data_IF_732888181390
#
_entry.id   IF_732888181390
#
_cell.length_a   1.000
_cell.length_b   1.000
_cell.length_c   1.000
_cell.angle_alpha   90.00
_cell.angle_beta   90.00
_cell.angle_gamma   90.00
#
_symmetry.space_group_name_H-M   'P 1'
#
loop_
_entity.id
_entity.type
_entity.pdbx_description
1 polymer ?
#
# COMPACT_ATOMS: atom_id res chain seq x y z
N UNK A 1 -32.13 53.15 -24.73
CA UNK A 1 -32.37 51.90 -25.87
C UNK A 1 -31.16 51.06 -25.81
N UNK A 2 -30.93 49.88 -24.78
CA UNK A 2 -30.68 48.90 -25.87
C UNK A 2 -29.43 48.49 -25.58
N UNK A 3 -29.22 47.13 -24.94
CA UNK A 3 -29.29 45.73 -25.21
C UNK A 3 -29.02 45.20 -24.01
N UNK A 4 -29.27 44.55 -23.27
CA UNK A 4 -29.27 43.74 -22.24
C UNK A 4 -29.75 42.42 -22.27
N UNK A 5 -29.51 41.33 -22.41
CA UNK A 5 -29.92 39.73 -23.26
C UNK A 5 -28.89 38.73 -23.52
N UNK A 6 -28.31 38.27 -21.67
CA UNK A 6 -27.85 36.84 -22.25
C UNK A 6 -28.20 36.50 -20.59
N UNK A 7 -29.27 36.43 -19.56
CA UNK A 7 -28.81 35.82 -18.25
C UNK A 7 -30.11 34.81 -18.45
N UNK A 8 -31.10 34.88 -19.22
CA UNK A 8 -32.71 34.48 -18.44
C UNK A 8 -32.78 33.26 -18.93
N UNK A 9 -31.89 32.43 -19.52
CA UNK A 9 -32.02 30.68 -20.17
C UNK A 9 -32.16 29.56 -19.70
N UNK A 10 -31.44 29.69 -18.10
CA UNK A 10 -31.57 28.39 -17.62
C UNK A 10 -32.29 28.34 -15.95
N UNK A 11 -32.70 28.74 -15.93
CA UNK A 11 -34.24 29.05 -14.71
C UNK A 11 -35.61 28.82 -14.89
N UNK A 12 -35.72 28.44 -16.13
CA UNK A 12 -37.73 28.09 -16.29
C UNK A 12 -37.49 26.70 -16.28
N UNK A 13 -37.26 25.37 -16.13
CA UNK A 13 -37.49 23.91 -16.25
C UNK A 13 -37.68 23.35 -14.58
N UNK A 14 -37.75 23.79 -13.49
CA UNK A 14 -38.38 23.63 -12.73
C UNK A 14 -39.89 23.79 -12.07
N UNK A 15 -40.72 23.34 -13.01
CA UNK A 15 -42.87 23.38 -12.11
C UNK A 15 -42.97 22.84 -13.66
N UNK A 16 -43.58 21.66 -13.63
CA UNK A 16 -44.25 20.22 -14.13
C UNK A 16 -44.23 19.49 -14.79
N UNK A 17 -44.72 18.30 -13.07
CA UNK A 17 -44.98 16.94 -13.09
C UNK A 17 -44.93 17.01 -11.58
N UNK A 18 -46.10 17.04 -10.99
CA UNK A 18 -46.73 15.84 -10.03
C UNK A 18 -46.96 14.75 -10.85
N UNK A 19 -46.25 14.14 -10.83
CA UNK A 19 -47.33 12.48 -10.42
C UNK A 19 -46.46 11.56 -9.25
N UNK A 20 -46.79 12.01 -8.25
CA UNK A 20 -45.92 10.91 -6.99
C UNK A 20 -46.50 9.69 -7.04
N UNK A 21 -47.10 9.20 -7.96
CA UNK A 21 -47.72 7.90 -7.41
C UNK A 21 -47.29 7.20 -8.94
N UNK A 22 -46.19 7.33 -9.92
CA UNK A 22 -46.05 6.28 -10.62
C UNK A 22 -44.50 6.78 -10.43
N UNK A 23 -43.54 7.46 -9.93
CA UNK A 23 -42.39 6.79 -8.98
C UNK A 23 -41.95 5.87 -7.84
N UNK A 24 -42.98 5.77 -7.75
CA UNK A 24 -43.14 5.11 -6.25
C UNK A 24 -43.17 3.44 -6.68
N UNK A 25 -44.07 2.79 -7.86
CA UNK A 25 -44.14 1.49 -8.47
C UNK A 25 -42.58 0.94 -8.96
N UNK A 26 -42.30 1.97 -10.16
CA UNK A 26 -40.91 2.07 -10.58
C UNK A 26 -39.57 1.94 -9.37
N UNK A 27 -39.89 2.26 -8.34
CA UNK A 27 -38.77 2.14 -7.24
C UNK A 27 -38.64 0.82 -6.47
N UNK A 28 -40.49 0.34 -6.73
CA UNK A 28 -40.32 -0.81 -6.51
C UNK A 28 -40.04 -2.44 -6.81
N UNK A 29 -39.76 -2.28 -8.47
CA UNK A 29 -38.45 -2.79 -9.17
C UNK A 29 -37.65 -2.87 -9.14
N UNK A 30 -36.67 -1.75 -8.42
CA UNK A 30 -35.17 -2.09 -8.76
C UNK A 30 -35.10 -2.64 -7.41
N UNK A 31 -35.79 -3.54 -6.96
CA UNK A 31 -35.54 -4.40 -5.55
C UNK A 31 -35.35 -5.72 -6.36
N UNK A 32 -35.96 -5.51 -7.23
CA UNK A 32 -36.06 -7.07 -8.41
C UNK A 32 -34.36 -7.54 -9.36
N UNK A 33 -33.84 -6.43 -8.88
CA UNK A 33 -32.39 -6.56 -9.99
C UNK A 33 -31.19 -6.97 -9.80
N UNK A 34 -30.85 -7.01 -8.58
CA UNK A 34 -29.88 -7.36 -7.79
C UNK A 34 -29.92 -8.68 -7.60
N UNK A 35 -29.27 -9.53 -8.43
CA UNK A 35 -29.50 -10.82 -8.43
C UNK A 35 -29.37 -11.86 -7.40
N UNK A 36 -29.24 -12.88 -6.59
CA UNK A 36 -29.07 -13.57 -5.86
C UNK A 36 -27.37 -13.55 -5.69
N UNK A 37 -26.78 -12.92 -4.74
CA UNK A 37 -26.79 -13.30 -3.67
C UNK A 37 -27.08 -12.14 -2.65
N UNK A 38 -27.40 -10.64 -3.48
CA UNK A 38 -27.81 -9.59 -2.86
C UNK A 38 -29.13 -9.74 -2.31
N UNK A 39 -29.00 -9.07 -0.80
CA UNK A 39 -30.38 -8.92 0.44
C UNK A 39 -30.73 -7.09 0.53
N UNK A 40 -31.53 -7.41 0.10
CA UNK A 40 -32.15 -5.31 0.61
C UNK A 40 -31.74 -5.34 2.10
N UNK A 41 -31.69 -4.27 2.58
CA UNK A 41 -31.46 -4.09 4.36
C UNK A 41 -31.93 -2.61 4.67
N UNK A 42 -32.12 -1.68 3.50
CA UNK A 42 -32.56 -0.49 3.94
C UNK A 42 -32.81 0.04 2.56
N UNK A 43 -33.75 1.31 2.35
CA UNK A 43 -34.80 1.36 1.43
C UNK A 43 -33.50 1.84 -0.11
N UNK A 44 -32.62 2.22 0.31
CA UNK A 44 -31.51 2.33 -0.90
C UNK A 44 -29.82 1.52 -0.45
N UNK A 45 -29.95 0.59 0.16
CA UNK A 45 -28.64 -0.26 0.51
C UNK A 45 -28.88 -1.28 1.09
N UNK A 46 -28.19 -2.50 -0.27
CA UNK A 46 -27.93 -3.90 0.00
C UNK A 46 -26.88 -4.35 -0.04
N UNK A 47 -27.31 -5.96 0.92
CA UNK A 47 -25.52 -6.20 1.28
C UNK A 47 -25.76 -7.31 0.65
N UNK A 48 -24.13 -8.18 0.42
CA UNK A 48 -23.46 -9.01 -0.44
C UNK A 48 -22.84 -10.02 0.87
N UNK A 49 -23.02 -10.92 1.01
CA UNK A 49 -22.03 -11.50 1.97
C UNK A 49 -21.58 -12.74 1.49
N UNK A 50 -20.04 -12.84 1.18
CA UNK A 50 -19.46 -13.71 0.58
C UNK A 50 -18.16 -14.70 2.11
N UNK A 51 -17.42 -15.71 1.42
CA UNK A 51 -17.13 -16.34 2.36
C UNK A 51 -15.84 -16.81 2.00
N UNK A 52 -14.61 -17.58 2.01
CA UNK A 52 -13.90 -17.94 1.80
C UNK A 52 -12.54 -18.25 2.60
N UNK A 53 -12.15 -19.41 2.74
CA UNK A 53 -10.60 -19.84 3.85
C UNK A 53 -9.84 -18.63 3.95
N UNK A 54 -9.89 -18.98 5.21
CA UNK A 54 -9.22 -17.93 6.24
C UNK A 54 -7.53 -18.14 5.45
N UNK A 55 -6.99 -16.72 4.69
CA UNK A 55 -5.42 -17.16 4.54
C UNK A 55 -4.46 -17.00 6.57
N UNK A 56 -4.70 -16.82 7.15
CA UNK A 56 -4.48 -17.19 8.27
C UNK A 56 -4.47 -18.60 9.02
N UNK A 57 -3.63 -19.93 8.42
CA UNK A 57 -3.75 -20.94 9.24
C UNK A 57 -3.36 -20.52 10.31
N UNK A 58 -3.81 -21.83 11.12
CA UNK A 58 -3.27 -21.98 12.78
C UNK A 58 -1.84 -22.24 12.96
N UNK A 59 -1.43 -22.08 11.99
CA UNK A 59 0.69 -22.09 11.75
C UNK A 59 0.61 -21.22 12.15
N UNK A 60 0.06 -19.77 11.77
CA UNK A 60 0.87 -18.30 11.97
C UNK A 60 0.06 -17.47 13.39
N UNK A 61 1.08 -17.13 13.71
CA UNK A 61 0.86 -16.59 15.03
C UNK A 61 -0.42 -15.64 15.15
N UNK A 62 -1.23 -15.80 16.28
CA UNK A 62 -2.56 -14.54 15.66
C UNK A 62 -1.86 -13.69 16.32
N UNK A 63 -0.61 -13.24 16.98
CA UNK A 63 0.07 -12.04 17.30
C UNK A 63 0.91 -11.54 15.08
N UNK A 64 0.39 -10.16 15.39
CA UNK A 64 0.68 -9.79 13.79
C UNK A 64 1.79 -8.89 14.13
N UNK A 65 3.16 -9.35 13.49
CA UNK A 65 4.47 -8.38 13.72
C UNK A 65 4.68 -7.42 13.89
N UNK A 66 5.60 -6.76 14.56
CA UNK A 66 6.55 -5.25 14.91
C UNK A 66 6.60 -4.64 13.35
N UNK A 67 6.24 -5.22 12.48
CA UNK A 67 6.18 -4.32 11.37
C UNK A 67 5.16 -3.19 11.35
N UNK A 68 4.12 -3.53 12.17
CA UNK A 68 2.93 -2.78 12.38
C UNK A 68 2.90 -2.32 13.61
N UNK A 69 4.01 -1.44 14.51
CA UNK A 69 3.76 -1.15 16.10
C UNK A 69 2.29 -1.40 16.80
N UNK A 70 1.68 -0.58 15.63
CA UNK A 70 0.33 -0.73 16.47
C UNK A 70 -0.70 -2.24 16.63
N UNK A 71 0.16 -3.01 16.46
CA UNK A 71 -0.14 -4.30 16.24
C UNK A 71 0.63 -5.60 16.99
N UNK A 72 1.29 -4.68 18.24
CA UNK A 72 2.19 -5.58 18.84
C UNK A 72 1.14 -6.51 20.27
N UNK A 73 1.34 -7.68 19.94
CA UNK A 73 -0.15 -8.89 21.16
C UNK A 73 -1.60 -7.81 20.73
N UNK A 74 -1.40 -8.10 19.45
CA UNK A 74 -3.00 -7.86 18.41
C UNK A 74 -3.43 -9.27 18.28
N UNK A 75 -4.82 -9.70 18.41
CA UNK A 75 -5.60 -10.86 17.82
C UNK A 75 -5.87 -10.55 16.15
N UNK A 76 -5.62 -11.26 15.63
CA UNK A 76 -6.36 -11.30 13.87
C UNK A 76 -8.09 -11.31 14.17
N UNK A 77 -8.57 -11.49 15.06
CA UNK A 77 -9.93 -11.29 15.31
C UNK A 77 -10.15 -10.07 15.36
N UNK A 78 -9.61 -8.98 15.62
CA UNK A 78 -9.48 -7.47 15.84
C UNK A 78 -9.50 -6.82 14.03
N UNK A 79 -8.86 -7.71 13.16
CA UNK A 79 -8.78 -6.99 12.24
C UNK A 79 -9.93 -6.85 11.41
N UNK A 80 -9.88 -5.60 10.48
CA UNK A 80 -11.46 -5.23 9.45
C UNK A 80 -10.74 -4.78 8.74
N UNK A 81 -10.42 -5.90 7.49
CA UNK A 81 -9.61 -5.29 5.97
C UNK A 81 -11.42 -4.76 5.12
N UNK A 82 -10.74 -3.65 4.92
CA UNK A 82 -11.93 -2.83 4.20
C UNK A 82 -11.38 -1.90 3.52
N UNK A 83 -12.04 -1.65 1.88
CA UNK A 83 -12.22 -1.24 0.85
C UNK A 83 -13.23 -0.12 0.29
N UNK A 84 -13.41 0.43 -0.57
CA UNK A 84 -14.66 1.47 -1.17
C UNK A 84 -14.25 1.62 -2.68
N UNK A 85 -15.47 1.46 -2.80
CA UNK A 85 -16.02 2.25 -4.62
C UNK A 85 -16.29 3.46 -4.10
N UNK A 86 -15.65 4.49 -5.36
CA UNK A 86 -16.37 5.72 -5.39
C UNK A 86 -16.97 6.92 -6.72
N UNK A 87 -17.60 7.57 -6.02
CA UNK A 87 -18.28 8.09 -7.30
C UNK A 87 -17.08 8.40 -8.32
N UNK A 88 -16.15 8.91 -7.82
CA UNK A 88 -15.02 9.96 -7.89
C UNK A 88 -13.39 9.36 -7.78
N UNK A 89 -12.27 10.19 -8.20
CA UNK A 89 -10.94 9.98 -8.15
C UNK A 89 -10.43 11.15 -7.35
N UNK A 90 -10.78 12.24 -7.07
CA UNK A 90 -10.33 13.32 -6.73
C UNK A 90 -11.30 13.84 -5.25
N UNK A 91 -11.97 13.14 -4.32
CA UNK A 91 -12.05 12.98 -3.17
C UNK A 91 -12.86 14.95 -2.94
N UNK A 92 -13.28 15.19 -3.99
CA UNK A 92 -14.13 16.45 -3.58
C UNK A 92 -15.38 16.01 -3.02
N UNK A 93 -16.30 16.90 -2.09
CA UNK A 93 -17.42 17.13 -1.59
C UNK A 93 -18.61 16.09 -2.25
N UNK A 94 -18.50 16.49 -3.53
CA UNK A 94 -19.32 15.63 -3.86
C UNK A 94 -19.38 14.00 -4.27
N UNK A 95 -17.95 13.54 -3.88
CA UNK A 95 -17.64 12.31 -4.37
C UNK A 95 -17.81 11.66 -2.97
N UNK A 96 -18.90 9.90 -2.94
CA UNK A 96 -19.41 9.02 -2.29
C UNK A 96 -18.83 7.92 -2.34
N UNK A 97 -18.67 7.21 -1.16
CA UNK A 97 -18.65 5.59 -1.73
C UNK A 97 -19.80 5.17 -1.89
N UNK A 98 -19.94 4.43 -3.32
CA UNK A 98 -21.28 3.64 -3.17
C UNK A 98 -21.11 1.91 -3.01
N UNK A 99 -19.94 1.59 -2.87
CA UNK A 99 -19.77 0.04 -2.38
C UNK A 99 -18.75 0.06 -1.25
N UNK A 100 -19.06 -0.57 -0.39
CA UNK A 100 -18.14 -0.49 0.74
C UNK A 100 -17.93 -1.77 1.28
N UNK A 101 -16.52 -2.67 1.10
CA UNK A 101 -16.61 -3.87 1.25
C UNK A 101 -15.47 -3.64 3.08
N UNK A 102 -15.92 -4.53 3.61
CA UNK A 102 -15.84 -5.34 5.16
C UNK A 102 -15.67 -6.84 5.22
N UNK A 103 -14.39 -7.43 5.70
CA UNK A 103 -13.41 -8.21 5.78
C UNK A 103 -13.16 -8.56 7.03
N UNK A 104 -13.38 -9.70 7.80
CA UNK A 104 -12.94 -10.38 9.14
C UNK A 104 -12.49 -11.82 8.94
N UNK A 105 -12.08 -12.06 9.82
CA UNK A 105 -11.42 -13.49 10.31
C UNK A 105 -12.66 -14.41 11.39
N UNK A 106 -13.19 -14.94 11.59
CA UNK A 106 -14.02 -15.85 12.56
C UNK A 106 -13.61 -17.41 11.62
N UNK A 107 -13.31 -17.99 13.30
CA UNK A 107 -13.82 -20.10 12.75
C UNK A 107 -13.17 -20.38 11.53
N UNK A 108 -11.98 -19.90 11.05
CA UNK A 108 -11.03 -20.18 9.72
C UNK A 108 -11.42 -19.73 8.39
N UNK A 109 -12.75 -19.14 8.58
CA UNK A 109 -12.78 -18.33 7.35
C UNK A 109 -13.30 -16.76 7.46
N UNK A 110 -12.49 -16.13 6.11
CA UNK A 110 -12.63 -15.00 5.80
C UNK A 110 -14.12 -14.77 5.32
N UNK A 111 -14.91 -13.85 6.04
CA UNK A 111 -16.37 -13.77 6.14
C UNK A 111 -15.75 -12.04 5.98
N UNK A 112 -16.72 -11.99 4.38
CA UNK A 112 -16.64 -10.38 3.78
C UNK A 112 -18.32 -9.85 3.42
N UNK A 113 -18.23 -8.85 4.03
CA UNK A 113 -19.80 -8.30 3.71
C UNK A 113 -19.67 -7.47 2.57
N UNK A 114 -19.95 -6.84 1.51
CA UNK A 114 -20.05 -5.83 0.97
C UNK A 114 -21.34 -4.95 1.06
N UNK A 115 -21.67 -3.74 0.96
CA UNK A 115 -22.41 -3.34 1.27
C UNK A 115 -22.40 -2.32 0.18
N UNK A 116 -23.76 -2.02 -0.61
CA UNK A 116 -24.14 -1.38 -1.97
C UNK A 116 -25.40 0.00 -1.63
N UNK A 117 -25.00 1.20 -1.96
CA UNK A 117 -25.77 2.40 -2.27
C UNK A 117 -26.69 1.86 -3.49
N UNK A 118 -27.43 2.10 -3.84
CA UNK A 118 -28.17 2.42 -5.17
C UNK A 118 -28.97 3.04 -5.44
N UNK A 119 -29.08 4.04 -4.70
CA UNK A 119 -29.45 5.82 -4.92
C UNK A 119 -29.10 6.55 -3.89
N UNK A 120 -28.24 7.99 -3.95
CA UNK A 120 -28.06 8.69 -3.30
C UNK A 120 -28.87 8.97 -1.84
N UNK A 121 -30.02 9.06 -2.16
CA UNK A 121 -30.87 9.42 -0.42
C UNK A 121 -30.90 8.35 0.44
N UNK A 122 -30.15 7.03 0.16
CA UNK A 122 -29.81 5.95 1.21
C UNK A 122 -28.44 6.44 2.05
N UNK A 123 -27.88 7.47 2.08
CA UNK A 123 -26.33 7.51 2.32
C UNK A 123 -26.27 8.00 3.51
N UNK A 124 -27.13 8.14 3.93
CA UNK A 124 -27.44 7.94 5.92
C UNK A 124 -27.25 6.80 6.49
N UNK A 125 -28.26 5.97 5.96
CA UNK A 125 -28.36 4.34 6.43
C UNK A 125 -27.32 3.74 6.03
N UNK A 126 -26.73 3.76 4.45
CA UNK A 126 -25.18 3.26 4.15
C UNK A 126 -24.00 3.61 5.32
N UNK A 127 -24.05 4.79 5.94
CA UNK A 127 -22.96 5.44 6.43
C UNK A 127 -23.35 4.66 8.20
N UNK A 128 -24.50 4.51 8.40
CA UNK A 128 -25.04 4.14 10.20
C UNK A 128 -24.76 2.77 9.78
N UNK A 129 -24.85 2.25 9.13
CA UNK A 129 -24.51 0.27 8.70
C UNK A 129 -23.03 -0.20 8.79
N UNK A 130 -22.16 0.96 8.00
CA UNK A 130 -20.71 0.98 8.21
C UNK A 130 -20.47 1.56 9.59
N UNK A 131 -20.74 2.55 10.25
CA UNK A 131 -20.79 3.00 11.48
C UNK A 131 -20.76 1.71 12.73
N UNK A 132 -21.80 0.83 12.64
CA UNK A 132 -22.16 -0.05 13.15
C UNK A 132 -20.52 -1.22 12.96
N UNK A 133 -19.84 -1.51 12.41
CA UNK A 133 -18.61 -2.02 11.85
C UNK A 133 -17.14 -1.79 12.43
N UNK A 134 -17.44 -0.29 12.78
CA UNK A 134 -16.37 0.87 13.12
C UNK A 134 -15.85 0.92 14.44
N UNK A 135 -16.20 -0.40 15.23
CA UNK A 135 -15.75 -0.29 16.82
C UNK A 135 -13.97 0.07 17.01
N UNK A 136 -14.22 0.22 18.30
CA UNK A 136 -12.75 1.30 18.57
C UNK A 136 -11.62 -0.07 19.64
N UNK A 137 -12.19 -1.06 19.39
CA UNK A 137 -11.54 -2.55 19.39
C UNK A 137 -11.33 -3.32 18.10
N UNK A 138 -11.50 -2.61 16.75
CA UNK A 138 -10.94 -2.88 15.74
C UNK A 138 -9.73 -2.65 14.89
N UNK A 139 -9.08 -2.83 14.19
CA UNK A 139 -7.84 -1.96 13.62
C UNK A 139 -8.07 -2.45 12.01
N UNK A 140 -8.22 -1.52 11.46
CA UNK A 140 -8.58 -1.12 10.45
C UNK A 140 -7.04 -1.45 9.28
N UNK A 141 -7.59 -2.16 7.88
CA UNK A 141 -6.57 -2.88 6.85
C UNK A 141 -7.19 -2.48 5.66
N UNK A 142 -6.19 -1.86 4.85
CA UNK A 142 -6.47 -0.97 3.82
C UNK A 142 -5.11 -1.27 2.90
N UNK A 143 -5.89 -0.92 1.64
CA UNK A 143 -4.66 -0.60 0.78
C UNK A 143 -4.58 0.61 0.20
N UNK A 144 -3.67 1.64 0.63
CA UNK A 144 -3.47 3.09 0.44
C UNK A 144 -4.75 3.51 1.37
N UNK A 145 -5.59 3.17 1.93
CA UNK A 145 -6.98 3.88 2.64
C UNK A 145 -7.00 4.77 3.31
N UNK A 146 -5.10 4.89 3.63
CA UNK A 146 -5.37 6.19 4.65
C UNK A 146 -5.45 7.89 3.81
N UNK A 147 -4.86 7.49 2.80
CA UNK A 147 -4.84 8.94 1.74
C UNK A 147 -5.78 8.89 1.11
N UNK A 148 -6.66 7.77 0.82
CA UNK A 148 -7.99 7.97 0.19
C UNK A 148 -9.23 7.33 0.56
N UNK A 149 -9.48 6.46 1.05
CA UNK A 149 -11.05 6.22 1.58
C UNK A 149 -11.22 6.53 2.92
N UNK A 150 -10.21 6.59 4.05
CA UNK A 150 -10.31 7.03 5.19
C UNK A 150 -10.85 8.67 5.06
N UNK A 151 -10.15 9.65 4.63
CA UNK A 151 -10.27 10.93 4.58
C UNK A 151 -11.45 11.06 3.80
N UNK A 152 -12.01 10.64 2.82
CA UNK A 152 -13.84 10.38 2.00
C UNK A 152 -14.27 9.98 3.30
N UNK A 153 -14.38 8.80 3.79
CA UNK A 153 -15.22 8.47 4.85
C UNK A 153 -15.77 9.37 6.26
N UNK A 154 -14.26 9.96 6.35
CA UNK A 154 -14.19 10.96 7.57
C UNK A 154 -15.40 12.36 6.84
N UNK A 155 -15.05 12.71 5.93
CA UNK A 155 -15.86 13.57 5.16
C UNK A 155 -17.27 13.46 5.20
N UNK A 156 -17.28 12.40 4.48
CA UNK A 156 -19.14 11.80 4.76
C UNK A 156 -19.75 11.75 6.08
N UNK A 157 -19.21 11.35 7.10
CA UNK A 157 -19.47 11.41 8.26
C UNK A 157 -19.52 12.23 8.44
N UNK A 158 -18.89 13.65 8.95
CA UNK A 158 -19.01 14.75 8.81
C UNK A 158 -20.29 15.52 8.29
N UNK A 159 -20.26 15.70 6.84
CA UNK A 159 -21.54 16.01 6.26
C UNK A 159 -22.80 15.60 6.81
N UNK A 160 -23.25 14.59 7.50
CA UNK A 160 -24.08 13.62 8.04
C UNK A 160 -24.70 14.22 9.57
N UNK A 161 -23.60 14.90 9.83
CA UNK A 161 -23.31 14.96 11.46
C UNK A 161 -23.26 14.08 12.33
N UNK A 162 -22.54 12.72 11.45
CA UNK A 162 -21.92 11.53 12.16
C UNK A 162 -20.41 11.92 12.90
N UNK A 163 -20.15 11.08 13.37
CA UNK A 163 -19.41 11.13 14.19
C UNK A 163 -17.94 9.94 14.23
N UNK A 164 -17.22 10.05 13.13
CA UNK A 164 -16.44 8.49 12.84
C UNK A 164 -15.14 8.16 14.01
N UNK A 165 -15.42 7.29 14.13
CA UNK A 165 -14.41 5.93 15.32
C UNK A 165 -13.53 6.31 15.07
N UNK A 166 -12.86 6.42 16.59
CA UNK A 166 -11.29 6.78 16.52
C UNK A 166 -10.43 5.03 16.27
N UNK A 167 -10.23 4.98 14.76
CA UNK A 167 -9.79 3.43 14.49
C UNK A 167 -8.35 3.38 14.38
N UNK A 168 -7.54 2.59 14.97
CA UNK A 168 -6.33 2.06 14.44
C UNK A 168 -6.54 1.85 12.87
N UNK A 169 -5.23 1.83 12.14
CA UNK A 169 -5.01 1.56 10.56
C UNK A 169 -4.00 1.05 10.30
N UNK A 170 -4.02 0.49 9.57
CA UNK A 170 -2.54 -0.44 8.91
C UNK A 170 -2.95 0.05 7.24
N UNK A 171 -1.86 0.32 6.56
CA UNK A 171 -1.57 0.54 5.24
C UNK A 171 -0.81 -0.16 4.79
N UNK A 172 -1.69 -1.42 4.19
CA UNK A 172 -0.73 -2.06 3.32
C UNK A 172 0.35 -1.56 2.48
N UNK A 173 -0.01 -0.51 1.63
CA UNK A 173 1.07 0.07 0.34
C UNK A 173 2.26 0.59 0.74
N UNK A 174 2.07 0.75 1.93
CA UNK A 174 3.59 1.59 2.71
C UNK A 174 4.41 0.55 2.86
N UNK A 175 3.79 -0.69 3.37
CA UNK A 175 4.35 -2.09 3.54
C UNK A 175 4.72 -2.48 2.39
N UNK A 176 4.43 -3.11 1.29
CA UNK A 176 4.51 -2.89 0.46
C UNK A 176 5.90 -2.66 -0.50
N UNK A 177 5.54 -1.17 -0.12
CA UNK A 177 7.08 -0.02 -1.29
C UNK A 177 8.23 -0.41 -0.04
N UNK A 178 8.17 -0.44 1.27
CA UNK A 178 9.03 -0.87 2.15
C UNK A 178 10.09 -2.36 1.68
N UNK A 179 9.15 -3.37 1.38
CA UNK A 179 9.28 -4.62 0.56
C UNK A 179 10.12 -4.66 -0.60
N UNK A 180 9.02 -4.27 -1.88
CA UNK A 180 9.19 -4.66 -2.89
C UNK A 180 8.98 -3.47 -4.24
N UNK A 181 9.04 -2.01 -3.30
CA UNK A 181 9.59 -0.34 -4.75
C UNK A 181 10.26 -0.51 -5.41
N UNK A 182 11.87 -1.69 -5.28
CA UNK A 182 12.92 -1.88 -5.89
C UNK A 182 12.96 -2.65 -6.87
N UNK A 183 11.88 -4.02 -6.70
CA UNK A 183 11.77 -5.16 -7.17
C UNK A 183 10.54 -4.67 -8.68
N UNK A 184 9.44 -4.48 -8.10
CA UNK A 184 7.83 -4.07 -8.91
C UNK A 184 8.16 -3.46 -10.17
N UNK A 185 7.60 -3.39 -10.93
CA UNK A 185 7.10 -2.04 -11.70
C UNK A 185 6.75 -1.05 -11.16
N UNK A 186 5.79 -1.36 -10.21
CA UNK A 186 4.75 -0.70 -9.13
C UNK A 186 4.15 -1.50 -8.34
N UNK A 187 4.21 -0.54 -6.96
CA UNK A 187 3.27 -1.15 -5.81
C UNK A 187 1.81 -0.99 -5.76
N UNK A 188 1.22 -1.27 -7.36
CA UNK A 188 -0.56 -1.49 -7.32
C UNK A 188 -0.71 -2.45 -6.77
N UNK A 189 -2.10 -2.70 -6.35
CA UNK A 189 -2.32 -3.92 -5.82
C UNK A 189 -2.47 -4.79 -6.44
N UNK A 190 -3.24 -4.78 -7.78
CA UNK A 190 -2.92 -5.57 -8.85
C UNK A 190 -1.40 -6.25 -9.30
N UNK A 191 -0.43 -5.41 -9.23
CA UNK A 191 0.86 -5.96 -9.33
C UNK A 191 1.57 -6.47 -8.22
N UNK A 192 0.79 -6.31 -7.31
CA UNK A 192 1.25 -6.90 -5.62
C UNK A 192 0.44 -8.73 -6.14
N UNK A 193 -0.31 -8.21 -6.48
CA UNK A 193 -1.68 -10.06 -6.52
C UNK A 193 -0.93 -10.77 -7.61
N UNK A 194 -0.28 -10.22 -8.98
CA UNK A 194 0.43 -11.31 -9.78
C UNK A 194 1.85 -11.43 -9.27
N UNK A 195 2.61 -10.42 -8.52
CA UNK A 195 4.03 -10.87 -8.42
C UNK A 195 3.85 -11.35 -7.21
N UNK A 196 3.40 -11.04 -6.24
CA UNK A 196 3.74 -11.94 -4.70
C UNK A 196 2.18 -12.64 -4.38
N UNK A 197 1.45 -12.47 -4.50
CA UNK A 197 0.18 -13.31 -4.01
C UNK A 197 -0.19 -14.54 -5.38
N UNK A 198 0.39 -14.30 -6.93
CA UNK A 198 0.26 -15.41 -7.89
C UNK A 198 -1.16 -15.48 -8.51
N UNK A 199 -1.57 -14.20 -7.58
CA UNK A 199 -3.37 -13.67 -8.33
C UNK A 199 -3.33 -12.96 -9.98
N UNK A 200 -4.01 -13.99 -10.56
CA UNK A 200 -3.95 -13.10 -12.03
C UNK A 200 -5.04 -12.94 -12.39
N UNK A 201 -5.19 -11.17 -12.76
CA UNK A 201 -6.95 -11.18 -12.97
C UNK A 201 -6.92 -11.17 -14.23
N UNK A 202 -8.05 -11.60 -14.29
CA UNK A 202 -8.99 -11.70 -15.73
C UNK A 202 -10.35 -10.85 -16.39
N UNK A 203 -10.05 -10.05 -17.08
CA UNK A 203 -11.01 -9.15 -17.58
C UNK A 203 -11.38 -7.84 -16.46
N UNK A 204 -10.52 -7.46 -15.50
CA UNK A 204 -10.01 -6.29 -14.66
C UNK A 204 -10.52 -4.85 -15.51
N UNK A 205 -11.46 -4.41 -14.61
CA UNK A 205 -12.46 -3.12 -15.26
C UNK A 205 -11.48 -2.18 -14.64
N UNK A 206 -10.95 -1.21 -15.34
CA UNK A 206 -9.87 -0.07 -14.70
C UNK A 206 -10.78 0.76 -14.05
N UNK A 207 -10.16 1.20 -12.51
CA UNK A 207 -10.70 1.33 -11.44
C UNK A 207 -11.06 2.83 -11.95
N UNK A 208 -10.88 3.56 -12.93
CA UNK A 208 -11.34 5.00 -13.96
C UNK A 208 -12.69 4.56 -14.62
N UNK A 209 -12.52 3.32 -14.67
CA UNK A 209 -14.28 3.06 -15.57
C UNK A 209 -15.14 2.87 -14.26
N UNK A 210 -15.08 2.78 -13.17
CA UNK A 210 -16.03 1.94 -11.97
C UNK A 210 -17.13 3.56 -11.68
N UNK A 211 -16.67 4.26 -11.45
CA UNK A 211 -17.61 5.39 -11.16
C UNK A 211 -18.94 5.70 -12.34
N UNK A 212 -18.62 5.35 -13.50
CA UNK A 212 -19.33 5.38 -14.89
C UNK A 212 -19.98 4.61 -14.67
N UNK A 213 -19.73 3.23 -14.78
CA UNK A 213 -20.62 2.27 -14.33
C UNK A 213 -21.69 2.09 -12.79
N UNK A 214 -21.12 3.09 -12.25
CA UNK A 214 -22.38 2.94 -11.51
C UNK A 214 -23.31 3.92 -11.83
N UNK A 215 -22.73 5.06 -12.49
CA UNK A 215 -23.91 6.41 -12.66
C UNK A 215 -24.54 5.77 -13.54
N UNK A 216 -24.26 5.02 -14.96
CA UNK A 216 -24.82 4.52 -15.44
C UNK A 216 -26.06 3.06 -15.21
N UNK A 217 -25.47 2.78 -13.99
CA UNK A 217 -26.84 1.57 -13.24
C UNK A 217 -28.05 2.73 -12.92
N UNK A 218 -27.91 3.95 -12.23
CA UNK A 218 -28.35 5.06 -11.56
C UNK A 218 -29.52 5.42 -12.64
N UNK A 219 -28.85 5.46 -14.01
CA UNK A 219 -29.88 5.88 -15.46
C UNK A 219 -30.09 5.16 -15.55
N UNK A 220 -30.33 3.78 -16.36
CA UNK A 220 -31.08 2.54 -16.54
C UNK A 220 -31.53 1.52 -15.37
N UNK A 221 -31.35 1.36 -14.57
CA UNK A 221 -31.40 0.55 -13.57
C UNK A 221 -30.48 -1.01 -13.77
N UNK A 222 -29.50 -0.71 -14.93
CA UNK A 222 -28.97 -1.95 -15.29
C UNK A 222 -27.79 -2.37 -14.76
N UNK A 223 -27.87 -3.89 -14.09
CA UNK A 223 -27.16 -4.64 -13.10
C UNK A 223 -26.00 -5.03 -13.48
N UNK A 224 -26.01 -5.75 -14.96
CA UNK A 224 -25.57 -6.41 -15.11
C UNK A 224 -24.17 -6.23 -15.43
N UNK A 225 -23.35 -4.91 -15.77
CA UNK A 225 -22.39 -4.18 -15.70
C UNK A 225 -21.69 -3.92 -14.14
N UNK A 226 -22.22 -4.13 -13.10
CA UNK A 226 -22.00 -3.77 -11.80
C UNK A 226 -21.16 -5.23 -11.14
N UNK A 227 -21.95 -6.22 -11.84
CA UNK A 227 -21.00 -7.08 -11.13
C UNK A 227 -19.76 -7.73 -11.22
N UNK A 228 -19.17 -7.28 -12.05
CA UNK A 228 -17.70 -7.06 -12.33
C UNK A 228 -17.02 -6.83 -11.38
N UNK A 229 -17.71 -4.99 -11.08
CA UNK A 229 -17.28 -3.85 -10.04
C UNK A 229 -17.34 -4.54 -8.84
N UNK A 230 -18.60 -5.43 -7.88
CA UNK A 230 -18.81 -5.98 -7.42
C UNK A 230 -17.50 -7.33 -7.16
N UNK A 231 -17.02 -7.82 -8.17
CA UNK A 231 -15.96 -9.31 -8.46
C UNK A 231 -14.84 -8.68 -7.79
N UNK A 232 -14.19 -7.52 -8.59
CA UNK A 232 -13.23 -6.85 -8.07
C UNK A 232 -13.05 -6.15 -6.69
N UNK A 233 -13.86 -5.85 -6.31
CA UNK A 233 -13.93 -5.31 -5.12
C UNK A 233 -13.87 -6.24 -4.08
N UNK A 234 -14.91 -7.36 -4.22
CA UNK A 234 -14.63 -9.03 -3.25
C UNK A 234 -13.30 -9.04 -3.31
N UNK A 235 -12.29 -9.48 -4.67
CA UNK A 235 -11.21 -9.75 -4.57
C UNK A 235 -10.20 -8.52 -3.98
N UNK A 236 -10.14 -7.45 -3.98
CA UNK A 236 -8.76 -6.64 -3.43
C UNK A 236 -9.17 -7.03 -1.68
N UNK A 237 -10.64 -6.73 -1.31
CA UNK A 237 -10.17 -7.08 -0.28
C UNK A 237 -9.75 -8.78 0.43
N UNK A 238 -10.23 -9.59 -0.68
CA UNK A 238 -9.28 -10.75 0.18
C UNK A 238 -7.80 -10.52 -0.23
N UNK A 239 -7.65 -9.92 -1.36
CA UNK A 239 -6.02 -9.62 -1.45
C UNK A 239 -5.32 -8.81 -0.25
N UNK A 240 -5.89 -7.94 0.09
CA UNK A 240 -5.55 -7.58 1.69
C UNK A 240 -5.18 -8.39 2.49
N UNK A 241 -6.05 -9.62 3.10
CA UNK A 241 -6.16 -10.42 4.01
C UNK A 241 -5.11 -11.55 3.39
N UNK A 242 -4.69 -11.99 2.39
CA UNK A 242 -3.90 -12.58 1.62
C UNK A 242 -2.21 -12.12 1.72
N UNK A 243 -2.21 -10.63 1.33
CA UNK A 243 -1.15 -10.04 1.51
C UNK A 243 -0.36 -9.77 3.23
N UNK A 244 -1.45 -9.56 3.82
CA UNK A 244 -0.92 -10.02 5.42
C UNK A 244 -0.77 -10.69 5.52
N UNK A 245 -1.17 -11.89 5.64
CA UNK A 245 -0.77 -13.47 5.84
C UNK A 245 0.53 -13.59 5.34
N UNK A 246 0.72 -13.07 3.90
CA UNK A 246 1.75 -13.83 3.41
C UNK A 246 3.09 -12.69 3.73
N UNK A 247 3.36 -11.82 3.98
CA UNK A 247 4.11 -11.05 4.94
C UNK A 247 4.30 -11.86 6.77
N UNK A 248 3.02 -11.70 7.21
CA UNK A 248 3.53 -12.51 8.50
C UNK A 248 4.50 -13.59 8.43
N UNK A 249 3.62 -14.42 7.60
CA UNK A 249 4.23 -15.88 7.42
C UNK A 249 5.56 -15.62 7.02
N UNK A 250 6.18 -14.98 6.46
CA UNK A 250 7.59 -14.51 6.12
C UNK A 250 8.31 -14.00 7.39
N UNK A 251 7.33 -13.03 8.03
CA UNK A 251 8.40 -12.59 9.32
C UNK A 251 8.50 -13.69 10.20
N UNK A 252 7.54 -15.04 10.46
CA UNK A 252 7.97 -15.68 10.97
C UNK A 252 8.67 -17.01 11.15
N UNK A 253 8.82 -17.07 8.93
CA UNK A 253 9.19 -18.34 8.54
C UNK A 253 10.46 -17.64 7.79
N UNK A 254 11.34 -16.59 8.74
CA UNK A 254 12.34 -16.12 7.55
C UNK A 254 13.14 -17.14 6.72
N UNK A 255 13.34 -17.98 7.08
CA UNK A 255 13.98 -19.09 6.19
C UNK A 255 13.20 -19.73 4.83
N UNK A 256 12.14 -19.14 4.53
CA UNK A 256 11.17 -19.37 3.83
C UNK A 256 11.14 -18.01 2.62
N UNK A 257 11.28 -17.27 3.05
CA UNK A 257 12.08 -15.81 2.45
C UNK A 257 12.41 -16.05 0.83
N UNK A 258 11.82 -15.86 -0.09
CA UNK A 258 12.05 -16.02 -1.63
C UNK A 258 13.37 -15.12 -1.69
N UNK A 259 14.39 -15.70 -2.83
CA UNK A 259 15.71 -14.73 -2.58
C UNK A 259 15.79 -13.56 -3.00
N UNK A 260 14.52 -12.99 -4.30
CA UNK A 260 14.58 -12.02 -4.87
C UNK A 260 14.23 -10.72 -3.57
N UNK A 261 13.72 -11.44 -2.30
CA UNK A 261 12.67 -10.77 -1.03
C UNK A 261 13.80 -10.64 -0.09
N UNK A 262 15.02 -11.45 0.34
CA UNK A 262 15.64 -11.62 1.81
C UNK A 262 16.32 -10.17 1.39
N UNK A 263 16.34 -9.34 1.28
CA UNK A 263 17.57 -8.70 1.21
C UNK A 263 16.30 -7.04 1.95
N UNK A 264 15.21 -6.92 1.82
CA UNK A 264 14.23 -6.10 1.49
C UNK A 264 13.52 -6.59 3.15
N UNK A 265 13.58 -8.10 3.25
CA UNK A 265 13.31 -8.42 4.51
C UNK A 265 14.04 -8.42 5.64
N UNK A 266 15.71 -8.37 5.31
CA UNK A 266 16.32 -8.84 6.06
C UNK A 266 17.05 -7.12 6.86
N UNK A 267 16.47 -6.06 5.79
CA UNK A 267 16.41 -5.24 6.56
C UNK A 267 15.65 -4.96 7.46
N UNK A 268 14.16 -4.93 7.20
CA UNK A 268 13.61 -4.79 8.35
C UNK A 268 13.33 -5.42 9.23
N UNK A 269 14.16 -6.35 9.07
CA UNK A 269 14.13 -7.59 10.43
C UNK A 269 15.45 -6.82 11.22
N UNK A 270 16.61 -6.52 10.68
CA UNK A 270 17.74 -5.80 11.32
C UNK A 270 17.30 -4.52 12.00
N UNK A 271 16.44 -4.08 11.23
CA UNK A 271 15.87 -2.52 11.88
C UNK A 271 15.04 -2.63 12.99
N UNK A 272 14.63 -3.67 12.95
CA UNK A 272 13.18 -3.94 14.57
C UNK A 272 14.51 -5.23 15.58
N UNK A 273 15.99 -4.94 15.47
CA UNK A 273 16.97 -5.99 16.00
C UNK A 273 16.83 -7.78 15.96
N UNK A 274 16.15 -7.88 14.92
CA UNK A 274 16.16 -9.88 14.79
C UNK A 274 17.09 -9.67 14.16
N UNK A 275 18.38 -11.24 14.09
CA UNK A 275 19.56 -11.31 14.51
C UNK A 275 19.20 -12.27 13.24
N UNK A 276 18.18 -12.58 12.45
CA UNK A 276 17.81 -13.29 11.52
C UNK A 276 17.88 -12.61 10.32
N UNK A 277 17.43 -11.51 10.58
CA UNK A 277 17.93 -10.27 9.05
C UNK A 277 19.32 -10.19 8.54
N UNK A 278 19.95 -10.45 9.61
CA UNK A 278 21.93 -10.40 9.22
C UNK A 278 22.46 -11.72 8.29
N UNK A 279 21.10 -12.66 8.23
CA UNK A 279 21.64 -14.01 7.99
C UNK A 279 21.01 -13.80 6.55
N UNK A 280 19.98 -13.47 6.19
CA UNK A 280 19.15 -13.38 5.21
C UNK A 280 20.03 -12.61 4.36
N UNK A 281 20.42 -10.84 4.75
CA UNK A 281 21.23 -10.21 4.55
C UNK A 281 22.77 -10.96 3.79
N UNK A 282 23.43 -11.60 4.41
CA UNK A 282 24.80 -12.14 4.03
C UNK A 282 24.58 -13.28 3.05
N UNK A 283 23.31 -14.09 3.00
CA UNK A 283 22.94 -14.91 1.59
C UNK A 283 22.76 -13.89 0.84
N UNK A 284 21.81 -12.89 0.42
CA UNK A 284 21.83 -12.09 -0.70
C UNK A 284 23.02 -11.75 -0.99
N UNK A 285 24.14 -11.15 -0.42
CA UNK A 285 25.52 -10.51 -0.71
C UNK A 285 26.45 -11.64 -1.29
N UNK A 286 25.86 -13.00 -0.81
CA UNK A 286 27.02 -13.88 -1.84
C UNK A 286 26.41 -14.54 -2.88
N UNK A 287 24.89 -13.86 -3.11
CA UNK A 287 24.42 -13.68 -4.40
C UNK A 287 25.05 -12.15 -5.04
N UNK A 288 25.93 -11.33 -4.86
CA UNK A 288 26.11 -10.15 -5.41
C UNK A 288 24.97 -9.37 -5.66
N UNK A 289 24.37 -9.11 -4.40
CA UNK A 289 23.45 -8.43 -3.93
C UNK A 289 23.98 -7.15 -3.31
N UNK A 290 24.43 -5.66 -4.25
CA UNK A 290 24.89 -4.84 -3.74
C UNK A 290 24.37 -4.07 -2.69
N UNK A 291 23.01 -3.76 -2.26
CA UNK A 291 22.15 -3.19 -1.69
C UNK A 291 22.00 -4.22 0.01
N UNK A 292 22.27 -5.03 -0.33
CA UNK A 292 22.92 -6.29 0.93
C UNK A 292 24.15 -5.86 1.71
N UNK A 293 24.87 -5.65 0.87
CA UNK A 293 26.50 -5.49 1.43
C UNK A 293 26.82 -4.07 1.98
N UNK A 294 25.85 -3.08 1.10
CA UNK A 294 25.94 -1.76 1.91
C UNK A 294 25.15 -1.94 3.32
N UNK A 295 24.19 -2.63 3.19
CA UNK A 295 23.20 -2.44 4.69
C UNK A 295 24.04 -3.37 5.79
N UNK A 296 25.07 -4.38 5.35
CA UNK A 296 25.88 -5.39 6.25
C UNK A 296 27.05 -4.79 6.77
N UNK A 297 27.50 -3.86 5.93
CA UNK A 297 29.06 -2.78 6.00
C UNK A 297 28.57 -1.54 6.98
N UNK A 298 27.64 -1.46 6.50
CA UNK A 298 26.72 -0.14 7.86
C UNK A 298 26.53 -0.95 9.07
N UNK A 299 25.72 -2.08 8.78
CA UNK A 299 25.96 -2.74 10.84
C UNK A 299 26.84 -2.72 10.90
N UNK A 300 28.23 -3.41 10.33
CA UNK A 300 29.51 -4.15 10.90
C UNK A 300 30.16 -3.11 11.62
N UNK A 301 29.99 -2.26 11.24
CA UNK A 301 31.15 -1.05 11.34
C UNK A 301 30.30 -0.05 12.64
N UNK A 302 28.79 0.02 12.56
CA UNK A 302 27.96 0.11 13.45
C UNK A 302 28.63 -0.62 15.15
N UNK A 303 28.47 -1.88 14.80
CA UNK A 303 29.00 -2.85 15.79
C UNK A 303 30.40 -3.35 16.05
N UNK A 304 31.30 -1.99 15.74
CA UNK A 304 32.92 -1.71 15.53
C UNK A 304 33.61 -3.06 14.99
N UNK A 305 32.89 -3.70 14.33
CA UNK A 305 33.55 -5.00 13.31
C UNK A 305 33.75 -4.50 12.01
N UNK A 306 35.35 -3.65 12.09
CA UNK A 306 35.31 -2.60 10.48
C UNK A 306 36.51 -3.84 9.99
N UNK A 307 36.83 -4.61 10.07
CA UNK A 307 37.18 -5.65 9.45
C UNK A 307 36.25 -6.59 8.39
N UNK A 308 35.16 -6.98 9.19
CA UNK A 308 34.07 -7.80 8.15
C UNK A 308 33.28 -6.44 7.27
N UNK A 309 33.30 -5.13 7.66
CA UNK A 309 32.71 -4.22 6.81
C UNK A 309 33.72 -3.53 5.14
N UNK A 310 34.98 -3.54 5.78
CA UNK A 310 36.09 -3.57 4.70
C UNK A 310 35.88 -4.65 3.89
N UNK A 311 36.13 -5.86 4.15
CA UNK A 311 36.28 -6.89 3.76
C UNK A 311 34.51 -6.99 2.78
N UNK A 312 33.54 -6.61 2.89
CA UNK A 312 32.54 -6.45 2.34
C UNK A 312 33.03 -5.18 1.01
N UNK A 313 32.97 -4.04 1.37
CA UNK A 313 33.48 -2.85 0.74
C UNK A 313 34.72 -3.26 -0.37
N UNK A 314 35.87 -4.16 -0.40
CA UNK A 314 36.84 -4.71 -1.16
C UNK A 314 35.74 -5.72 -2.29
N UNK A 315 35.06 -6.79 -1.57
CA UNK A 315 34.37 -7.62 -2.45
C UNK A 315 33.71 -6.73 -3.65
N UNK A 316 32.94 -5.73 -3.00
CA UNK A 316 31.57 -5.29 -3.57
C UNK A 316 32.62 -4.34 -5.00
N UNK A 317 33.89 -3.86 -4.69
CA UNK A 317 34.62 -2.42 -5.01
C UNK A 317 35.51 -3.58 -6.74
N UNK A 318 35.37 -4.53 -6.09
CA UNK A 318 36.10 -5.74 -7.08
C UNK A 318 35.32 -5.70 -8.18
N UNK A 319 33.87 -6.08 -7.43
CA UNK A 319 32.62 -6.58 -9.04
C UNK A 319 32.48 -4.87 -9.59
N UNK A 320 32.11 -4.40 -8.83
CA UNK A 320 31.88 -3.02 -9.11
C UNK A 320 32.20 -1.84 -8.05
N UNK A 321 32.86 -0.87 -9.22
CA UNK A 321 33.66 0.37 -8.65
C UNK A 321 32.54 1.29 -8.35
N UNK A 322 31.60 1.51 -8.01
CA UNK A 322 30.62 2.27 -7.73
C UNK A 322 30.84 3.57 -6.35
N UNK A 323 30.40 4.21 -6.35
CA UNK A 323 30.86 5.48 -5.12
C UNK A 323 30.34 4.95 -4.05
N UNK A 324 29.88 4.34 -3.38
CA UNK A 324 29.71 3.80 -2.03
C UNK A 324 30.64 3.27 -1.12
N UNK A 325 30.89 2.00 -2.29
CA UNK A 325 32.29 0.83 -1.32
C UNK A 325 33.37 1.76 -2.19
N UNK A 326 33.70 2.50 -2.81
CA UNK A 326 34.66 3.60 -3.39
C UNK A 326 35.10 4.34 -1.97
N UNK A 327 34.13 5.12 -1.76
CA UNK A 327 33.97 6.08 -0.90
C UNK A 327 34.24 5.82 0.73
N UNK A 328 34.10 4.41 1.10
CA UNK A 328 34.15 3.93 2.31
C UNK A 328 35.70 3.52 2.38
N UNK A 329 36.00 2.86 1.45
CA UNK A 329 37.41 2.18 1.10
C UNK A 329 38.39 3.22 0.94
N UNK A 330 38.15 4.41 0.66
CA UNK A 330 39.05 5.65 0.72
C UNK A 330 39.35 6.36 2.04
N UNK A 331 37.92 5.87 2.72
CA UNK A 331 38.22 6.79 4.03
C UNK A 331 38.42 5.81 5.06
N UNK A 332 39.12 4.26 4.68
CA UNK A 332 39.32 3.50 5.29
C UNK A 332 40.94 3.57 5.48
N UNK A 333 41.56 3.54 4.23
CA UNK A 333 42.75 3.79 3.96
C UNK A 333 43.28 4.98 4.44
N UNK A 334 42.68 6.26 4.18
CA UNK A 334 43.14 7.28 4.65
C UNK A 334 43.08 7.51 6.30
N UNK A 335 42.05 6.80 6.60
CA UNK A 335 42.12 6.91 8.40
C UNK A 335 42.84 6.00 9.13
N UNK A 336 42.48 4.60 9.08
CA UNK A 336 42.85 3.16 9.66
C UNK A 336 43.96 3.08 8.89
N UNK A 337 44.45 3.12 7.88
CA UNK A 337 46.00 2.12 7.52
C UNK A 337 46.96 3.48 7.09
N UNK A 338 46.18 4.37 6.55
CA UNK A 338 47.38 5.51 6.35
C UNK A 338 48.06 5.28 4.52
N UNK A 339 46.98 4.56 4.48
CA UNK A 339 47.88 3.73 2.62
C UNK A 339 47.18 5.21 2.22
N UNK A 340 47.76 6.51 1.57
CA UNK A 340 47.57 7.88 0.81
C UNK A 340 46.98 7.39 -0.19
N UNK A 341 48.17 6.76 -0.82
CA UNK A 341 48.06 6.43 -2.42
C UNK A 341 46.73 5.30 -3.02
N UNK A 342 46.51 4.60 -1.94
CA UNK A 342 45.33 3.78 -2.33
C UNK A 342 44.13 4.51 -2.26
N UNK A 343 44.19 5.66 -1.37
CA UNK A 343 43.01 6.32 -0.81
C UNK A 343 42.81 7.36 -2.29
N UNK A 344 43.62 7.75 -2.83
CA UNK A 344 44.27 8.77 -3.76
C UNK A 344 43.56 8.23 -5.07
N UNK A 345 43.99 6.50 -5.40
CA UNK A 345 43.80 6.05 -6.65
C UNK A 345 42.47 5.63 -6.57
N UNK A 346 41.59 5.22 -5.75
CA UNK A 346 40.06 5.06 -5.75
C UNK A 346 39.60 6.64 -5.81
N UNK A 347 39.49 7.55 -4.99
CA UNK A 347 39.31 9.04 -5.44
C UNK A 347 39.05 9.26 -6.85
N UNK A 348 40.46 9.35 -7.71
CA UNK A 348 40.59 10.05 -8.86
C UNK A 348 39.90 9.06 -9.88
N UNK A 349 39.76 7.54 -9.83
CA UNK A 349 39.05 6.42 -10.07
C UNK A 349 37.21 7.26 -10.07
N UNK A 350 37.17 7.29 -9.43
CA UNK A 350 35.15 7.70 -8.88
C UNK A 350 35.43 9.13 -9.49
N UNK A 351 36.24 10.06 -9.35
CA UNK A 351 35.85 11.25 -10.22
C UNK A 351 35.92 11.03 -11.86
N UNK A 352 36.44 9.79 -12.18
CA UNK A 352 36.34 10.06 -13.59
C UNK A 352 35.14 8.90 -14.29
N UNK A 353 33.97 8.61 -13.20
CA UNK A 353 32.59 8.04 -13.45
C UNK A 353 31.69 9.26 -12.94
N UNK A 354 32.18 10.13 -12.34
CA UNK A 354 30.74 10.31 -11.60
C UNK A 354 30.35 12.19 -11.99
N UNK A 355 29.03 12.20 -13.04
CA UNK A 355 28.38 13.74 -13.57
C UNK A 355 27.77 14.51 -12.63
N UNK A 356 28.22 14.29 -11.03
CA UNK A 356 27.20 15.18 -10.29
C UNK A 356 27.71 15.99 -9.81
N UNK A 357 27.94 17.75 -10.11
CA UNK A 357 28.78 18.26 -9.67
C UNK A 357 28.51 18.56 -8.07
N UNK A 358 27.93 18.14 -7.20
CA UNK A 358 27.70 17.60 -5.84
C UNK A 358 28.46 16.99 -5.44
N UNK A 359 28.49 16.02 -6.00
CA UNK A 359 29.11 14.73 -5.73
C UNK A 359 30.55 14.94 -6.20
N UNK A 360 30.90 15.43 -7.12
CA UNK A 360 32.35 16.14 -7.64
C UNK A 360 33.02 16.93 -6.65
N UNK A 361 32.33 17.99 -6.23
CA UNK A 361 32.97 19.00 -5.30
C UNK A 361 33.44 18.31 -3.95
N UNK A 362 32.95 17.56 -3.94
CA UNK A 362 32.86 16.53 -2.66
C UNK A 362 34.51 15.71 -2.97
N UNK A 363 34.27 14.85 -3.93
CA UNK A 363 35.59 14.62 -4.22
C UNK A 363 36.64 15.09 -4.39
N UNK A 364 36.96 15.99 -5.18
CA UNK A 364 38.17 17.03 -5.45
C UNK A 364 38.50 17.03 -3.91
N UNK A 365 37.61 18.28 -2.98
CA UNK A 365 38.25 18.46 -1.53
C UNK A 365 38.48 17.08 -0.77
N UNK A 366 38.35 15.80 -0.98
CA UNK A 366 38.99 14.86 -0.64
C UNK A 366 40.62 14.56 -1.21
N UNK A 367 40.07 14.57 -2.87
CA UNK A 367 41.67 14.75 -3.09
C UNK A 367 42.82 15.46 -3.01
N UNK A 368 42.66 16.90 -2.93
CA UNK A 368 43.16 17.89 -2.65
C UNK A 368 43.41 17.63 -1.26
N UNK A 369 42.71 16.81 0.21
CA UNK A 369 43.31 16.70 0.79
C UNK A 369 44.10 15.72 1.21
N UNK A 370 44.02 14.60 0.37
CA UNK A 370 44.95 13.10 0.37
C UNK A 370 46.13 13.83 -0.27
N UNK A 371 45.91 14.22 -1.32
CA UNK A 371 47.73 15.35 -1.77
C UNK A 371 48.38 15.62 -0.91
N UNK A 372 47.81 16.87 -0.20
CA UNK A 372 48.48 17.21 0.99
C UNK A 372 49.27 16.44 2.25
N UNK A 373 48.32 15.28 2.30
CA UNK A 373 49.30 14.71 3.39
C UNK A 373 49.98 13.69 2.40
N UNK A 374 50.21 13.39 1.47
CA UNK A 374 50.82 12.02 0.68
C UNK A 374 52.56 13.33 0.27
N UNK A 375 52.28 14.58 0.70
CA UNK A 375 53.76 15.12 0.58
C UNK A 375 54.47 15.61 1.94
N UNK A 376 53.03 15.35 2.83
CA UNK A 376 53.32 15.43 4.42
C UNK A 376 54.00 14.38 5.17
N UNK A 377 53.84 13.28 4.32
CA UNK A 377 54.05 12.11 5.61
C UNK A 377 55.43 11.50 4.62
#
# INVERSE_FOLDING_TARGET
MGSGGALTGRLSRIRTSRNSKSVSTQKNESITLLKHPWRHIKPFVSIRQSFSTSPFNNIIPKNIPLLFPQMENRNIEKLLFYDLETTGLSGGAGTLAFLAGFGWVENDRLIINQYFLHDFPGEIDFLLLIKELLTDDKILVSYNGKSFDHPLLRTRFLMKGLKLPSISEIDLLHTSRRLWKNRLPSCRLGVIEDRILDIHRVNDIPGIEVPDIYFDFLKTNKSEPLEGVFKHHLQDIKSLAFLLAYINGQWFNPFNIPENDKTSFGKIMLFRNREEGLELLKQSFLKKDNEAGKILSIYYKRNKNLTAAVNIWKEMWNNSQELFQGLELAKYYEHKTKEIESALEIVKLLMQKENTERIMSKLEHRMRRLERKSVSG
#
